data_IF_547751890787
#
_entry.id   IF_547751890787
#
_cell.length_a   1.000
_cell.length_b   1.000
_cell.length_c   1.000
_cell.angle_alpha   90.00
_cell.angle_beta   90.00
_cell.angle_gamma   90.00
#
_symmetry.space_group_name_H-M   'P 1'
#
loop_
_entity.id
_entity.type
_entity.pdbx_description
1 polymer ?
#
# COMPACT_ATOMS: atom_id res chain seq x y z
N UNK A 1 14.47 13.55 52.35
CA UNK A 1 13.02 13.09 52.42
C UNK A 1 13.12 12.66 51.05
N UNK A 2 12.74 11.16 50.32
CA UNK A 2 12.93 11.20 49.34
C UNK A 2 12.10 11.60 48.39
N UNK A 3 12.10 12.75 47.54
CA UNK A 3 10.94 13.23 46.59
C UNK A 3 10.11 11.72 45.71
N UNK A 4 9.04 11.81 46.32
CA UNK A 4 8.08 10.79 45.87
C UNK A 4 7.79 11.01 44.46
N UNK A 5 7.87 11.94 43.60
CA UNK A 5 7.81 12.58 42.33
C UNK A 5 9.00 11.76 41.03
N UNK A 6 9.50 11.90 41.86
CA UNK A 6 11.27 11.23 41.35
C UNK A 6 10.66 9.62 41.23
N UNK A 7 9.83 9.01 41.51
CA UNK A 7 9.77 7.32 41.69
C UNK A 7 8.75 7.25 40.61
N UNK A 8 7.88 8.03 40.21
CA UNK A 8 7.23 8.18 39.11
C UNK A 8 7.47 7.76 37.55
N UNK A 9 8.70 9.05 37.73
CA UNK A 9 9.54 8.99 36.38
C UNK A 9 10.10 7.57 35.67
N UNK A 10 10.87 6.75 36.87
CA UNK A 10 11.87 5.96 36.94
C UNK A 10 10.99 4.78 36.81
N UNK A 11 9.40 4.60 36.63
CA UNK A 11 9.06 3.28 36.34
C UNK A 11 8.19 3.14 35.30
N UNK A 12 8.22 4.40 34.09
CA UNK A 12 7.23 4.28 33.02
C UNK A 12 8.44 3.46 32.45
N UNK A 13 7.13 2.07 31.79
CA UNK A 13 8.21 0.99 30.63
C UNK A 13 8.33 2.00 29.57
N UNK A 14 9.83 2.29 29.58
CA UNK A 14 10.22 2.98 27.71
C UNK A 14 9.60 2.21 26.67
N UNK A 15 8.56 1.43 26.38
CA UNK A 15 8.23 0.51 25.62
C UNK A 15 6.86 0.47 25.41
N UNK A 16 6.25 1.27 25.64
CA UNK A 16 4.74 1.65 25.47
C UNK A 16 4.17 1.80 24.23
N UNK A 17 2.70 1.78 23.88
CA UNK A 17 1.91 1.78 22.81
C UNK A 17 2.20 2.55 22.04
N UNK A 18 2.76 3.65 21.85
CA UNK A 18 3.37 4.30 20.71
C UNK A 18 4.62 3.33 19.76
N UNK A 19 5.27 2.44 20.34
CA UNK A 19 6.20 1.24 19.27
C UNK A 19 5.02 0.68 18.81
N UNK A 20 4.05 0.16 19.59
CA UNK A 20 3.29 -0.73 18.91
C UNK A 20 2.41 0.34 18.19
N UNK A 21 1.84 1.13 18.30
CA UNK A 21 1.06 1.91 17.14
C UNK A 21 2.24 2.37 15.80
N UNK A 22 3.27 2.07 16.34
CA UNK A 22 3.95 2.68 14.76
C UNK A 22 4.78 1.47 13.80
N UNK A 23 4.51 -0.05 14.37
CA UNK A 23 4.53 -1.13 13.95
C UNK A 23 3.14 -1.65 13.20
N UNK A 24 1.90 -1.32 13.89
CA UNK A 24 0.89 -1.54 13.11
C UNK A 24 0.74 0.10 11.91
N UNK A 25 1.36 1.26 11.99
CA UNK A 25 1.27 1.65 10.98
C UNK A 25 1.95 1.20 9.54
N UNK A 26 3.40 1.26 10.04
CA UNK A 26 3.93 0.84 9.45
C UNK A 26 3.98 -0.55 8.23
N UNK A 27 3.10 -1.59 9.06
CA UNK A 27 2.49 -2.84 8.93
C UNK A 27 1.39 -2.64 8.01
N UNK A 28 0.57 -1.26 7.75
CA UNK A 28 -0.37 -1.21 7.37
C UNK A 28 0.17 -0.35 5.82
N UNK A 29 1.01 0.45 5.89
CA UNK A 29 1.66 0.99 4.79
C UNK A 29 2.06 0.16 4.22
N UNK A 30 2.24 -1.14 4.24
CA UNK A 30 3.12 -2.18 3.62
C UNK A 30 2.18 -3.17 2.82
N UNK A 31 0.47 -3.54 3.41
CA UNK A 31 0.09 -3.98 3.14
C UNK A 31 -0.94 -3.28 1.88
N UNK A 32 -0.75 -1.64 2.35
CA UNK A 32 -1.70 -0.60 1.51
C UNK A 32 -0.85 -0.75 0.44
N UNK A 33 0.45 -0.37 0.39
CA UNK A 33 1.34 -0.68 -1.14
C UNK A 33 1.01 -1.83 -2.23
N UNK A 34 1.18 -3.05 -1.29
CA UNK A 34 0.66 -4.43 -1.97
C UNK A 34 -0.46 -4.42 -2.75
N UNK A 35 -1.27 -4.08 -2.06
CA UNK A 35 -2.85 -3.96 -2.50
C UNK A 35 -2.78 -2.83 -3.42
N UNK A 36 -2.60 -1.85 -3.54
CA UNK A 36 -2.09 -0.98 -4.78
C UNK A 36 -1.81 -1.39 -5.78
N UNK A 37 -0.80 -2.21 -5.69
CA UNK A 37 0.08 -2.68 -6.77
C UNK A 37 -0.48 -3.83 -7.49
N UNK A 38 -1.91 -4.57 -6.69
CA UNK A 38 -2.84 -5.23 -7.02
C UNK A 38 -3.50 -5.21 -7.71
N UNK A 39 -4.31 -3.82 -7.53
CA UNK A 39 -5.26 -3.24 -8.10
C UNK A 39 -4.89 -2.70 -9.40
N UNK A 40 -3.30 -2.60 -9.91
CA UNK A 40 -2.98 -2.00 -11.09
C UNK A 40 -2.92 -3.47 -11.82
N UNK A 41 -2.42 -4.06 -11.26
CA UNK A 41 -2.42 -5.41 -12.29
C UNK A 41 -3.34 -5.97 -12.47
N UNK A 42 -4.30 -5.65 -11.94
CA UNK A 42 -6.20 -6.01 -11.99
C UNK A 42 -6.95 -5.40 -12.89
N UNK A 43 -6.95 -3.88 -13.45
CA UNK A 43 -6.83 -3.05 -13.85
C UNK A 43 -6.66 -3.62 -15.23
N UNK A 44 -5.09 -3.67 -15.55
CA UNK A 44 -4.27 -4.05 -16.52
C UNK A 44 -5.08 -5.71 -17.17
N UNK A 45 -5.07 -6.37 -16.03
CA UNK A 45 -5.55 -7.96 -16.96
C UNK A 45 -7.17 -7.67 -17.11
N UNK A 46 -7.69 -6.74 -16.52
CA UNK A 46 -9.12 -6.62 -16.99
C UNK A 46 -9.24 -5.81 -18.35
N UNK A 47 -8.19 -4.86 -18.75
CA UNK A 47 -8.12 -4.22 -20.03
C UNK A 47 -8.01 -4.56 -21.36
N UNK A 48 -7.21 -6.03 -21.02
CA UNK A 48 -6.90 -6.85 -21.78
C UNK A 48 -7.75 -8.26 -21.97
N UNK A 49 -8.66 -8.18 -21.20
CA UNK A 49 -9.96 -8.85 -21.27
C UNK A 49 -11.20 -8.34 -22.21
N UNK A 50 -11.52 -9.12 -23.58
CA UNK A 50 -12.46 -9.29 -24.34
C UNK A 50 -13.50 -10.63 -23.50
N UNK A 51 -14.26 -9.63 -23.10
CA UNK A 51 -16.08 -10.35 -23.03
C UNK A 51 -16.15 -11.87 -22.81
N UNK A 52 -16.38 -12.38 -21.92
CA UNK A 52 -17.10 -13.40 -21.04
C UNK A 52 -16.38 -14.75 -20.28
N UNK A 53 -15.52 -14.34 -19.51
CA UNK A 53 -14.98 -15.68 -19.08
C UNK A 53 -15.26 -15.03 -17.21
N UNK A 54 -14.27 -16.25 -16.43
CA UNK A 54 -14.99 -16.75 -15.30
C UNK A 54 -14.32 -15.62 -14.45
N UNK A 55 -14.18 -15.23 -12.77
CA UNK A 55 -13.68 -14.14 -12.29
C UNK A 55 -12.19 -14.68 -11.82
N UNK A 56 -12.69 -16.26 -11.68
CA UNK A 56 -11.27 -16.94 -11.16
C UNK A 56 -9.98 -17.05 -12.06
N UNK A 57 -10.01 -16.85 -13.25
CA UNK A 57 -9.25 -16.29 -14.75
C UNK A 57 -8.74 -15.19 -14.59
N UNK A 58 -9.55 -14.60 -14.62
CA UNK A 58 -9.07 -13.28 -14.78
C UNK A 58 -8.74 -12.79 -13.07
N UNK A 59 -8.67 -13.11 -11.71
CA UNK A 59 -7.55 -12.97 -10.86
C UNK A 59 -6.38 -14.16 -11.22
N UNK A 60 -6.15 -15.23 -11.72
CA UNK A 60 -4.86 -15.65 -11.84
C UNK A 60 -3.92 -15.05 -13.00
N UNK A 61 -4.57 -14.12 -14.23
CA UNK A 61 -4.00 -13.46 -14.47
C UNK A 61 -3.51 -12.24 -14.08
N UNK A 62 -4.27 -11.39 -13.32
CA UNK A 62 -3.99 -10.21 -12.04
C UNK A 62 -2.95 -10.63 -11.38
N UNK A 63 -2.73 -11.90 -10.44
CA UNK A 63 -1.61 -12.48 -9.52
C UNK A 63 -0.46 -12.61 -10.61
N UNK A 64 -0.32 -13.25 -11.88
CA UNK A 64 0.71 -13.33 -12.85
C UNK A 64 1.01 -12.10 -13.15
N UNK A 65 0.33 -11.01 -13.31
CA UNK A 65 1.04 -9.66 -13.35
C UNK A 65 1.90 -8.83 -12.52
N UNK A 66 1.18 -8.72 -11.25
CA UNK A 66 1.97 -8.85 -10.18
C UNK A 66 2.90 -9.23 -9.49
N UNK A 67 3.03 -10.94 -9.63
CA UNK A 67 4.42 -11.53 -9.73
C UNK A 67 5.51 -11.04 -10.92
N UNK A 68 5.23 -10.88 -11.84
CA UNK A 68 6.24 -10.85 -12.85
C UNK A 68 6.53 -9.08 -12.30
N UNK A 69 5.80 -8.22 -12.29
CA UNK A 69 6.29 -6.34 -11.62
C UNK A 69 7.13 -7.04 -10.28
N UNK A 70 6.94 -7.77 -9.46
CA UNK A 70 7.24 -7.58 -8.42
C UNK A 70 7.80 -8.71 -7.37
N UNK A 71 8.78 -9.75 -8.33
CA UNK A 71 9.53 -11.14 -8.34
C UNK A 71 10.13 -10.91 -6.79
N UNK A 72 10.61 -9.67 -6.04
CA UNK A 72 11.48 -9.55 -4.50
C UNK A 72 10.26 -9.56 -3.62
N UNK A 73 8.77 -9.14 -4.08
CA UNK A 73 8.05 -8.92 -2.74
C UNK A 73 7.40 -10.34 -2.74
N UNK A 74 7.28 -11.71 -3.63
CA UNK A 74 6.97 -12.64 -3.52
C UNK A 74 4.91 -12.70 -4.05
N UNK A 75 5.03 -13.74 -3.90
CA UNK A 75 3.54 -13.88 -4.44
C UNK A 75 2.54 -13.08 -3.44
N UNK A 76 1.23 -12.72 -3.71
CA UNK A 76 0.00 -11.89 -3.72
C UNK A 76 -0.71 -12.25 -2.30
N UNK A 77 -0.46 -12.56 -1.49
CA UNK A 77 -0.51 -12.89 0.03
C UNK A 77 -2.82 -12.17 0.34
N UNK A 78 -2.52 -11.07 -0.05
CA UNK A 78 -3.88 -10.53 0.83
C UNK A 78 -4.75 -10.47 -0.62
N UNK A 79 -5.03 -11.65 -1.02
CA UNK A 79 -6.39 -12.18 -1.91
C UNK A 79 -7.72 -12.11 -1.15
N UNK A 80 -8.01 -12.40 -0.25
CA UNK A 80 -9.24 -12.03 0.55
C UNK A 80 -9.73 -10.93 0.87
N UNK A 81 -8.36 -10.00 1.29
CA UNK A 81 -8.62 -8.31 1.85
C UNK A 81 -9.34 -7.89 0.58
N UNK A 82 -8.58 -8.24 -0.94
CA UNK A 82 -8.71 -7.47 -2.08
C UNK A 82 -10.15 -8.14 -2.47
N UNK A 83 -10.64 -9.04 -2.24
CA UNK A 83 -11.89 -9.50 -2.42
C UNK A 83 -13.02 -8.84 -2.01
N UNK A 84 -12.71 -8.42 -0.08
CA UNK A 84 -13.72 -7.70 0.33
C UNK A 84 -13.13 -6.06 -0.17
N UNK A 85 -12.26 -5.41 0.11
CA UNK A 85 -12.22 -3.95 -0.28
C UNK A 85 -12.77 -3.92 -1.61
N UNK A 86 -12.59 -4.67 -3.21
CA UNK A 86 -12.91 -4.41 -3.94
C UNK A 86 -15.09 -4.34 -4.26
N UNK A 87 -15.38 -4.60 -3.66
CA UNK A 87 -17.10 -4.47 -2.64
C UNK A 87 -17.74 -3.14 -2.63
N UNK A 88 -16.48 -2.81 -1.74
CA UNK A 88 -16.42 -1.28 -1.26
C UNK A 88 -16.70 -0.12 -1.46
N UNK A 89 -17.68 0.67 -2.47
CA UNK A 89 -17.98 1.71 -2.89
C UNK A 89 -17.03 2.71 -2.79
N UNK A 90 -16.77 3.19 -0.85
CA UNK A 90 -15.85 3.77 -0.03
C UNK A 90 -14.01 3.67 -1.27
N UNK A 91 -13.71 2.31 -1.07
CA UNK A 91 -12.29 1.43 -1.74
C UNK A 91 -12.66 1.86 -3.03
N UNK A 92 -12.96 1.96 -4.40
CA UNK A 92 -12.90 2.98 -5.17
C UNK A 92 -12.63 4.57 -5.28
N UNK A 93 -13.50 5.20 -4.98
CA UNK A 93 -12.97 6.44 -4.60
C UNK A 93 -11.72 6.77 -3.40
N UNK A 94 -11.05 5.63 -3.01
CA UNK A 94 -10.12 6.19 -1.89
C UNK A 94 -8.84 5.59 -3.17
N UNK A 95 -8.80 4.40 -4.08
CA UNK A 95 -8.18 4.16 -4.84
C UNK A 95 -7.83 5.66 -6.19
N UNK A 96 -8.78 5.80 -6.57
CA UNK A 96 -9.10 7.20 -6.91
C UNK A 96 -7.79 8.28 -6.37
N UNK A 97 -8.45 8.58 -5.41
CA UNK A 97 -7.80 9.42 -4.56
C UNK A 97 -5.77 9.55 -4.75
N UNK A 98 -5.86 8.20 -4.38
CA UNK A 98 -4.44 7.46 -4.10
C UNK A 98 -3.85 7.76 -5.24
N UNK A 99 -4.35 7.24 -6.94
CA UNK A 99 -3.78 7.34 -8.10
C UNK A 99 -3.44 8.84 -8.46
N UNK A 100 -4.55 9.84 -8.06
CA UNK A 100 -4.10 10.81 -7.94
C UNK A 100 -2.90 12.17 -7.11
N UNK A 101 -2.93 11.33 -6.10
CA UNK A 101 -1.34 11.51 -4.85
C UNK A 101 -0.23 11.38 -5.69
N UNK A 102 -0.37 9.89 -6.56
CA UNK A 102 0.89 9.19 -7.00
C UNK A 102 1.37 10.20 -8.64
N UNK A 103 0.53 10.15 -9.24
CA UNK A 103 0.80 11.09 -10.86
C UNK A 103 1.52 12.70 -10.10
N UNK A 104 0.24 13.01 -8.89
CA UNK A 104 1.54 14.12 -8.38
C UNK A 104 2.58 14.42 -7.91
N UNK A 105 3.06 13.17 -7.20
CA UNK A 105 4.46 12.51 -6.94
C UNK A 105 5.34 12.45 -8.20
N UNK A 106 4.44 11.74 -9.15
CA UNK A 106 5.89 11.47 -10.63
C UNK A 106 5.85 12.68 -11.37
N UNK A 107 4.92 13.82 -10.92
CA UNK A 107 5.22 15.16 -12.05
C UNK A 107 6.27 16.16 -11.09
N UNK A 108 6.84 15.50 -9.56
CA UNK A 108 7.43 16.42 -8.96
C UNK A 108 9.22 16.17 -9.75
N UNK A 109 9.38 14.94 -10.00
CA UNK A 109 11.03 14.33 -10.41
C UNK A 109 11.38 14.56 -11.76
N UNK A 110 10.50 15.30 -12.59
CA UNK A 110 11.07 15.92 -13.61
C UNK A 110 11.17 16.98 -14.06
N UNK A 111 11.57 17.87 -12.84
CA UNK A 111 11.70 19.59 -12.71
C UNK A 111 13.18 19.98 -13.05
N UNK A 112 14.43 19.25 -12.35
CA UNK A 112 15.20 19.45 -12.15
C UNK A 112 16.38 18.55 -13.33
N UNK A 113 15.71 18.87 -14.74
CA UNK A 113 16.72 18.30 -15.38
C UNK A 113 16.76 19.82 -16.88
N UNK A 114 17.00 20.79 -16.33
CA UNK A 114 17.61 22.13 -17.03
C UNK A 114 18.29 23.06 -16.15
N UNK A 115 19.63 22.50 -15.54
CA UNK A 115 20.64 23.65 -15.24
C UNK A 115 21.50 23.74 -14.79
N UNK A 116 22.62 22.46 -15.97
CA UNK A 116 23.65 23.23 -16.08
C UNK A 116 23.99 23.23 -17.24
N UNK A 117 24.33 24.18 -18.16
CA UNK A 117 25.00 25.05 -19.18
C UNK A 117 25.30 25.75 -19.32
N UNK A 118 26.28 26.65 -18.47
CA UNK A 118 26.73 27.46 -18.99
C UNK A 118 28.40 27.92 -18.69
#
# INVERSE_FOLDING_TARGET
MTNIGKLWLLSRPDHGPARLAKQLKDRFGRIKKRVTWFCAAWKEANSLWASGENDVDLMKRAEQIYENDHKIDGPFMFKHFWEVLRKEPKWDAYLQHLELELDKRKISDDEDVDKFSL
#
